data_IF_049435797409
#
_entry.id   IF_049435797409
#
_cell.length_a   1.000
_cell.length_b   1.000
_cell.length_c   1.000
_cell.angle_alpha   90.00
_cell.angle_beta   90.00
_cell.angle_gamma   90.00
#
_symmetry.space_group_name_H-M   'P 1'
#
loop_
_entity.id
_entity.type
_entity.pdbx_description
1 polymer ?
#
# COMPACT_ATOMS: atom_id res chain seq x y z
N UNK A 1 -8.27 11.54 12.39
CA UNK A 1 -7.71 11.28 11.40
C UNK A 1 -6.23 10.70 11.13
N UNK A 2 -5.25 11.69 11.59
CA UNK A 2 -4.13 11.28 12.13
C UNK A 2 -3.99 10.38 12.84
N UNK A 3 -4.32 10.09 13.92
CA UNK A 3 -4.21 8.82 15.12
C UNK A 3 -4.84 8.13 14.07
N UNK A 4 -5.56 7.88 13.70
CA UNK A 4 -6.18 6.61 12.71
C UNK A 4 -4.88 6.03 11.96
N UNK A 5 -4.65 6.98 10.77
CA UNK A 5 -3.19 6.69 9.63
C UNK A 5 -2.45 6.28 10.50
N UNK A 6 -1.59 6.94 12.01
CA UNK A 6 -0.42 6.10 12.52
C UNK A 6 -0.61 4.94 12.80
N UNK A 7 -1.85 4.65 13.75
CA UNK A 7 -2.34 3.37 14.01
C UNK A 7 -2.21 2.23 12.98
N UNK A 8 -3.15 2.61 11.61
CA UNK A 8 -3.02 1.24 10.23
C UNK A 8 -1.42 1.40 10.13
N UNK A 9 -0.72 2.31 9.72
CA UNK A 9 0.77 2.08 9.72
C UNK A 9 1.53 1.20 10.51
N UNK A 10 1.60 1.53 11.82
CA UNK A 10 1.80 0.75 12.99
C UNK A 10 1.37 -0.91 12.84
N UNK A 11 -0.31 -1.20 12.60
CA UNK A 11 -0.74 -2.44 12.47
C UNK A 11 0.31 -2.56 11.43
N UNK A 12 0.26 -2.51 10.29
CA UNK A 12 0.65 -3.25 9.11
C UNK A 12 2.23 -3.59 9.43
N UNK A 13 3.02 -2.98 9.65
CA UNK A 13 4.43 -2.74 9.69
C UNK A 13 4.42 -3.42 10.91
N UNK A 14 4.07 -3.70 12.08
CA UNK A 14 4.02 -4.92 12.89
C UNK A 14 3.86 -5.83 12.56
N UNK A 15 2.95 -6.22 11.90
CA UNK A 15 2.24 -7.57 12.01
C UNK A 15 2.92 -8.15 10.39
N UNK A 16 2.99 -7.24 9.46
CA UNK A 16 3.79 -7.99 8.09
C UNK A 16 5.15 -8.18 8.28
N UNK A 17 5.24 -9.26 8.58
CA UNK A 17 6.53 -10.35 8.43
C UNK A 17 7.60 -9.47 7.35
N UNK A 18 8.47 -9.24 7.24
CA UNK A 18 9.84 -8.60 6.65
C UNK A 18 9.74 -7.27 5.98
N UNK A 19 8.83 -6.76 6.90
CA UNK A 19 8.78 -5.22 6.29
C UNK A 19 9.49 -4.27 6.79
N UNK A 20 9.81 -3.81 5.19
CA UNK A 20 10.90 -2.31 5.64
C UNK A 20 10.39 -1.03 5.92
N UNK A 21 9.01 -0.49 5.17
CA UNK A 21 8.39 0.15 5.69
C UNK A 21 6.97 0.42 5.08
N UNK A 22 6.27 0.92 5.52
CA UNK A 22 4.83 1.40 4.88
C UNK A 22 4.34 2.83 4.72
N UNK A 23 4.11 3.23 3.90
CA UNK A 23 3.96 4.84 3.62
C UNK A 23 2.22 4.53 3.71
N UNK A 24 1.31 5.70 3.53
CA UNK A 24 0.29 6.06 3.36
C UNK A 24 0.26 7.12 2.39
N UNK A 25 -0.27 7.87 1.25
CA UNK A 25 -0.32 8.67 0.30
C UNK A 25 -1.74 9.15 0.20
N UNK A 26 -1.61 10.36 0.10
CA UNK A 26 -2.53 11.07 -0.59
C UNK A 26 -2.94 10.95 -1.63
N UNK A 27 -3.61 10.26 -2.58
CA UNK A 27 -4.06 10.08 -3.80
C UNK A 27 -4.44 10.82 -4.45
N UNK A 28 -4.97 12.02 -3.78
CA UNK A 28 -5.08 13.88 -4.72
C UNK A 28 -3.95 14.05 -5.22
N UNK A 29 -3.21 14.56 -4.25
CA UNK A 29 -1.62 15.37 -4.20
C UNK A 29 -0.42 14.56 -4.07
N UNK A 30 -0.46 13.60 -3.97
CA UNK A 30 0.82 12.63 -3.48
C UNK A 30 1.51 12.92 -2.18
N UNK A 31 0.92 13.55 -1.58
CA UNK A 31 1.36 14.02 -0.15
C UNK A 31 1.73 12.77 1.28
N UNK A 32 2.44 12.25 1.65
CA UNK A 32 2.97 11.41 2.73
C UNK A 32 2.05 11.49 4.00
N UNK A 33 0.91 11.05 4.27
CA UNK A 33 -0.19 10.90 5.27
C UNK A 33 0.02 10.06 6.66
N UNK A 34 0.85 9.27 6.80
CA UNK A 34 1.58 8.38 7.91
C UNK A 34 2.81 7.44 6.99
N UNK A 35 3.50 7.46 7.60
CA UNK A 35 4.77 6.60 7.40
C UNK A 35 5.06 5.64 9.05
N UNK A 36 5.97 4.62 8.75
CA UNK A 36 6.28 3.81 9.52
C UNK A 36 7.44 2.73 8.97
N UNK A 37 8.99 2.30 9.23
CA UNK A 37 9.82 2.29 8.63
C UNK A 37 10.83 1.35 9.82
N UNK A 38 11.98 0.44 9.22
CA UNK A 38 13.22 0.02 9.91
C UNK A 38 13.99 1.66 10.80
N UNK A 39 14.41 1.17 11.59
CA UNK A 39 15.36 2.17 11.73
C UNK A 39 16.41 2.56 11.31
N UNK A 40 16.63 4.03 10.51
CA UNK A 40 17.20 4.56 9.57
C UNK A 40 16.63 4.78 7.72
N UNK A 41 15.42 3.80 7.91
CA UNK A 41 15.24 3.67 6.23
C UNK A 41 14.29 5.43 6.21
N UNK A 42 14.51 5.85 5.51
CA UNK A 42 13.52 6.89 4.02
C UNK A 42 13.08 6.78 3.42
N UNK A 43 11.97 5.98 3.21
CA UNK A 43 11.45 5.52 1.65
C UNK A 43 10.29 6.58 0.76
N UNK A 44 10.38 7.42 2.15
CA UNK A 44 8.70 8.63 1.71
C UNK A 44 8.66 9.19 0.31
N UNK A 45 9.94 9.43 -0.10
CA UNK A 45 9.78 9.78 -1.41
C UNK A 45 9.59 8.99 -2.62
N UNK A 46 10.29 7.33 -2.36
CA UNK A 46 9.81 6.29 -3.40
C UNK A 46 7.77 6.17 -3.24
N UNK A 47 7.56 6.40 -2.18
CA UNK A 47 6.04 5.64 -1.79
C UNK A 47 5.62 7.39 -2.73
N UNK A 48 5.66 8.43 -3.09
CA UNK A 48 4.64 9.54 -3.70
C UNK A 48 4.99 8.61 -5.37
N UNK A 49 6.45 8.60 -5.87
CA UNK A 49 6.52 8.02 -7.25
C UNK A 49 5.43 6.30 -7.60
N UNK A 50 5.66 5.67 -6.38
CA UNK A 50 4.75 4.46 -6.63
C UNK A 50 2.88 5.34 -6.65
N UNK A 51 2.59 6.02 -6.29
CA UNK A 51 1.12 6.73 -6.84
C UNK A 51 0.97 6.97 -8.01
N UNK A 52 2.11 7.05 -9.16
CA UNK A 52 2.03 7.68 -10.41
C UNK A 52 1.78 5.76 -11.34
N UNK A 53 2.98 5.62 -10.66
CA UNK A 53 3.06 3.61 -11.46
C UNK A 53 1.47 3.35 -11.01
N UNK A 54 1.04 3.65 -10.07
CA UNK A 54 -0.62 2.94 -9.68
C UNK A 54 -1.15 3.39 -10.49
N UNK A 55 -1.71 4.67 -10.54
CA UNK A 55 -2.11 5.56 -11.87
C UNK A 55 -2.55 5.38 -13.25
N UNK A 56 -0.97 4.85 -13.41
CA UNK A 56 -0.77 4.34 -14.91
C UNK A 56 -1.20 2.88 -14.82
N UNK A 57 -1.27 1.93 -13.97
CA UNK A 57 -1.54 0.79 -13.87
C UNK A 57 -2.90 0.86 -13.79
N UNK A 58 -3.89 1.39 -13.29
CA UNK A 58 -5.32 1.81 -13.45
C UNK A 58 -5.93 2.25 -14.96
N UNK A 59 -4.86 2.99 -15.41
CA UNK A 59 -5.26 3.21 -16.87
C UNK A 59 -5.02 1.94 -17.94
N UNK A 60 -4.20 1.49 -17.46
CA UNK A 60 -3.90 0.11 -18.52
C UNK A 60 -5.16 -0.36 -18.13
N UNK A 61 -5.58 -1.12 -17.27
CA UNK A 61 -6.59 -1.81 -16.80
C UNK A 61 -7.89 -1.80 -17.32
N UNK A 62 -8.39 -0.08 -17.04
CA UNK A 62 -9.45 0.25 -17.78
C UNK A 62 -9.42 0.12 -19.37
N UNK A 63 -8.39 -0.17 -20.23
CA UNK A 63 -8.39 -0.49 -21.64
C UNK A 63 -7.83 -1.65 -22.35
N UNK A 64 -8.18 -2.61 -20.96
CA UNK A 64 -7.90 -4.04 -21.04
C UNK A 64 -9.35 -4.50 -21.45
N UNK A 65 -9.06 -5.31 -22.56
CA UNK A 65 -10.29 -6.42 -22.81
C UNK A 65 -10.93 -7.45 -21.56
N UNK A 66 -12.08 -7.34 -21.27
CA UNK A 66 -12.93 -7.54 -20.08
C UNK A 66 -12.89 -7.16 -18.81
N UNK A 67 -11.87 -6.15 -18.61
CA UNK A 67 -11.53 -5.57 -17.11
C UNK A 67 -12.34 -4.30 -16.94
N UNK A 68 -13.04 -3.01 -17.71
CA UNK A 68 -13.56 -2.02 -18.18
C UNK A 68 -14.61 -1.62 -17.07
N UNK A 69 -14.69 -3.16 -16.31
CA UNK A 69 -15.85 -2.55 -14.98
C UNK A 69 -15.35 -3.47 -13.57
N UNK A 70 -13.93 -4.15 -13.77
CA UNK A 70 -13.48 -4.55 -12.73
C UNK A 70 -12.54 -3.37 -11.78
N UNK A 71 -12.73 -3.70 -10.13
CA UNK A 71 -11.56 -3.02 -9.86
C UNK A 71 -10.27 -3.93 -9.22
N UNK A 72 -8.91 -3.16 -9.04
CA UNK A 72 -7.94 -2.72 -8.82
C UNK A 72 -7.98 -3.66 -7.38
N UNK A 73 -7.33 -4.71 -6.92
CA UNK A 73 -7.35 -4.88 -5.61
C UNK A 73 -6.26 -4.56 -5.06
N UNK A 74 -4.87 -5.64 -5.41
CA UNK A 74 -3.59 -4.63 -5.37
C UNK A 74 -2.87 -4.80 -6.62
N UNK A 75 -1.81 -3.78 -6.31
CA UNK A 75 -0.25 -4.18 -7.85
C UNK A 75 0.62 -4.60 -6.77
N UNK A 76 1.44 -5.20 -7.18
CA UNK A 76 2.84 -5.45 -6.96
C UNK A 76 4.28 -5.45 -8.18
N UNK A 77 4.89 -5.02 -7.55
CA UNK A 77 6.13 -4.58 -8.29
C UNK A 77 7.51 -5.55 -7.32
N UNK A 78 7.88 -6.93 -8.27
CA UNK A 78 8.96 -7.11 -7.52
C UNK A 78 10.61 -6.64 -8.31
N UNK A 79 11.17 -6.36 -7.44
CA UNK A 79 12.21 -5.96 -7.44
C UNK A 79 13.48 -7.39 -7.06
N UNK A 80 14.89 -7.44 -7.30
CA UNK A 80 15.96 -8.36 -6.89
C UNK A 80 15.58 -8.21 -5.03
N UNK A 81 15.58 -8.65 -4.27
CA UNK A 81 15.99 -8.82 -2.69
C UNK A 81 14.18 -7.85 -2.17
N UNK A 82 13.43 -7.51 -3.04
CA UNK A 82 12.49 -6.34 -2.31
C UNK A 82 10.87 -6.90 -2.95
N UNK A 83 9.46 -6.53 -2.48
CA UNK A 83 8.65 -6.86 -2.85
C UNK A 83 7.51 -5.40 -2.56
N UNK A 84 7.44 -4.81 -3.44
CA UNK A 84 6.65 -3.36 -3.01
C UNK A 84 4.99 -3.90 -3.42
N UNK A 85 4.29 -3.93 -2.14
CA UNK A 85 2.56 -4.06 -2.32
C UNK A 85 2.10 -2.68 -2.15
N UNK A 86 1.12 -2.51 -3.56
CA UNK A 86 0.28 -0.85 -3.35
C UNK A 86 -1.32 -1.56 -3.03
N UNK A 87 -1.70 -0.75 -2.62
CA UNK A 87 -3.32 -1.05 -2.47
C UNK A 87 -3.99 0.61 -2.60
N UNK A 88 -5.52 0.61 -1.80
CA UNK A 88 -6.22 1.75 -1.76
C UNK A 88 -7.11 1.60 -0.73
N UNK A 89 -7.04 2.28 -0.35
CA UNK A 89 -7.85 2.78 1.16
C UNK A 89 -9.07 3.58 1.23
N UNK A 90 -9.58 3.69 2.01
CA UNK A 90 -11.02 5.02 2.22
C UNK A 90 -11.67 5.28 0.65
N UNK A 91 -12.03 4.55 0.32
CA UNK A 91 -12.94 4.90 -1.04
C UNK A 91 -12.09 5.30 -2.03
N UNK A 92 -10.52 4.81 -1.78
CA UNK A 92 -9.13 4.77 -3.14
C UNK A 92 -9.05 6.30 -2.52
N UNK A 93 -9.34 6.93 -1.48
CA UNK A 93 -8.14 8.39 -1.46
C UNK A 93 -7.10 8.04 -1.02
N UNK A 94 -6.89 6.89 -0.23
CA UNK A 94 -5.53 7.22 0.09
C UNK A 94 -5.14 5.86 -0.31
N UNK A 95 -3.41 6.08 -0.82
CA UNK A 95 -2.54 4.45 -0.94
C UNK A 95 -2.00 4.53 0.17
N UNK A 96 -1.61 2.79 -0.05
CA UNK A 96 -0.80 2.09 0.69
C UNK A 96 0.01 1.55 0.53
N UNK A 97 1.34 1.66 0.89
CA UNK A 97 2.79 1.73 -0.12
C UNK A 97 3.11 0.59 1.04
N UNK A 98 3.67 -0.76 0.30
CA UNK A 98 4.29 -1.45 2.08
C UNK A 98 5.25 -2.25 0.78
N UNK A 99 7.05 -2.26 1.70
CA UNK A 99 8.09 -2.36 1.17
C UNK A 99 8.20 -3.83 2.08
N UNK A 100 8.48 -5.21 1.04
CA UNK A 100 9.19 -6.45 2.30
C UNK A 100 10.51 -6.60 1.60
N UNK A 101 11.09 -7.54 2.90
CA UNK A 101 12.25 -7.85 2.23
C UNK A 101 12.07 -9.29 1.50
N UNK A 102 13.47 -10.02 1.45
CA UNK A 102 12.88 -11.21 0.76
C UNK A 102 12.87 -12.34 1.80
N UNK A 103 12.87 -12.21 3.45
CA UNK A 103 12.05 -12.90 4.28
C UNK A 103 11.10 -13.20 4.28
N UNK A 104 10.38 -12.35 3.56
CA UNK A 104 8.58 -12.32 3.28
C UNK A 104 8.11 -13.27 2.68
N UNK A 105 7.03 -13.66 3.11
CA UNK A 105 5.91 -14.72 2.44
C UNK A 105 5.28 -13.67 1.89
N UNK A 106 4.77 -13.36 0.36
CA UNK A 106 4.52 -12.26 -0.27
C UNK A 106 2.76 -12.86 -0.08
N UNK A 107 2.42 -14.17 0.02
CA UNK A 107 0.91 -14.74 0.22
C UNK A 107 0.18 -14.66 1.09
N UNK A 108 1.16 -14.62 2.16
CA UNK A 108 0.77 -14.01 3.84
C UNK A 108 0.45 -13.04 3.95
N UNK A 109 1.63 -11.73 3.93
CA UNK A 109 1.62 -10.46 3.65
C UNK A 109 0.29 -10.40 2.81
N UNK A 110 -0.18 -10.73 1.69
CA UNK A 110 -1.35 -10.02 0.71
C UNK A 110 -2.45 -10.50 1.75
N UNK A 111 -2.76 -11.39 2.48
CA UNK A 111 -3.78 -11.99 3.14
C UNK A 111 -3.49 -10.91 4.14
N UNK A 112 -2.90 -10.49 5.29
CA UNK A 112 -3.11 -9.90 6.42
C UNK A 112 -3.04 -7.89 6.27
N UNK A 113 -2.42 -7.96 4.86
CA UNK A 113 -2.60 -6.47 4.38
C UNK A 113 -4.27 -6.42 3.86
N UNK A 114 -4.92 -6.95 3.70
CA UNK A 114 -6.29 -7.72 3.48
C UNK A 114 -6.91 -7.84 4.40
N UNK A 115 -6.53 -7.84 5.09
CA UNK A 115 -7.41 -8.14 6.59
C UNK A 115 -7.61 -6.69 7.14
N UNK A 116 -6.24 -6.55 7.62
CA UNK A 116 -6.12 -4.94 8.61
C UNK A 116 -6.90 -4.14 7.61
N UNK A 117 -6.73 -3.76 6.18
CA UNK A 117 -7.44 -2.46 5.57
C UNK A 117 -8.68 -3.18 5.54
N UNK A 118 -9.49 -4.47 5.03
CA UNK A 118 -10.77 -4.53 5.69
C UNK A 118 -11.69 -3.85 6.44
N UNK A 119 -10.53 -4.41 7.94
CA UNK A 119 -11.31 -3.85 9.40
C UNK A 119 -10.98 -2.49 10.02
N UNK A 120 -9.93 -1.39 9.09
CA UNK A 120 -9.82 -0.27 8.81
C UNK A 120 -10.74 0.39 8.13
N UNK A 121 -11.32 -0.36 6.62
CA UNK A 121 -12.27 0.46 6.24
C UNK A 121 -13.81 0.22 7.08
N UNK A 122 -14.11 -0.76 7.84
CA UNK A 122 -15.32 -1.25 8.59
C UNK A 122 -15.47 0.18 9.70
N UNK A 123 -14.55 0.54 10.23
CA UNK A 123 -14.33 1.76 11.22
C UNK A 123 -14.74 2.89 10.28
N UNK A 124 -15.34 3.02 9.56
CA UNK A 124 -15.50 4.26 8.31
C UNK A 124 -15.80 5.20 9.72
N UNK A 125 -15.06 6.73 9.48
CA UNK A 125 -15.07 7.85 9.99
C UNK A 125 -15.35 8.85 8.85
#
# INVERSE_FOLDING_TARGET
>A
MEQFLNEYVTELYSNVSGAISVSLVSTLDGSILAYKAREGVDNRLASSYQLEIFRNAILSFENTEGLNNKTVDDVSIVYQGQTHLIGLLQSKKILDHIILDDTANVGMAKLLIRKIRTEAEKKSF
#
